data_IF_063155469247
#
_entry.id   IF_063155469247
#
_cell.length_a   1.000
_cell.length_b   1.000
_cell.length_c   1.000
_cell.angle_alpha   90.00
_cell.angle_beta   90.00
_cell.angle_gamma   90.00
#
_symmetry.space_group_name_H-M   'P 1'
#
loop_
_entity.id
_entity.type
_entity.pdbx_description
1 polymer ?
#
# COMPACT_ATOMS: atom_id res chain seq x y z
N UNK A 1 52.30 19.92 24.39
CA UNK A 1 51.79 19.25 23.00
C UNK A 1 51.08 18.12 24.16
N UNK A 2 49.74 17.86 24.12
CA UNK A 2 49.00 17.01 24.32
C UNK A 2 47.60 16.98 23.12
N UNK A 3 47.83 15.66 22.53
CA UNK A 3 46.63 16.07 21.72
C UNK A 3 45.18 15.19 22.08
N UNK A 4 43.98 15.95 21.67
CA UNK A 4 42.70 15.87 21.70
C UNK A 4 42.33 14.57 20.76
N UNK A 5 41.31 13.40 20.89
CA UNK A 5 40.93 12.84 19.98
C UNK A 5 39.52 12.58 19.68
N UNK A 6 38.70 13.28 18.67
CA UNK A 6 37.47 13.44 19.08
C UNK A 6 36.76 11.61 19.16
N UNK A 7 36.37 10.94 20.29
CA UNK A 7 36.13 9.88 20.27
C UNK A 7 34.72 9.69 20.17
N UNK A 8 34.04 9.75 19.03
CA UNK A 8 32.64 9.75 18.41
C UNK A 8 32.08 9.52 17.16
N UNK A 9 32.07 8.32 17.55
CA UNK A 9 31.37 7.52 16.06
C UNK A 9 30.05 7.93 15.66
N UNK A 10 29.48 8.43 14.72
CA UNK A 10 28.29 8.89 14.18
C UNK A 10 27.40 8.19 13.35
N UNK A 11 26.47 6.70 14.37
CA UNK A 11 25.79 6.23 13.10
C UNK A 11 24.44 7.08 12.98
N UNK A 12 24.06 6.92 11.64
CA UNK A 12 22.68 7.28 11.54
C UNK A 12 22.07 6.27 11.34
N UNK A 13 20.63 5.51 11.89
CA UNK A 13 20.01 4.86 11.72
C UNK A 13 18.64 5.52 10.59
N UNK A 14 19.13 4.24 10.00
CA UNK A 14 17.54 5.07 8.62
C UNK A 14 16.41 3.78 8.96
N UNK A 15 15.45 4.03 9.44
CA UNK A 15 14.47 2.67 9.88
C UNK A 15 13.70 2.96 8.29
N UNK A 16 13.84 1.69 7.49
CA UNK A 16 12.96 1.81 5.87
C UNK A 16 11.82 1.24 6.73
N UNK A 17 10.69 1.44 6.83
CA UNK A 17 9.58 0.80 7.31
C UNK A 17 8.60 -0.37 6.19
N UNK A 18 8.41 -1.26 6.36
CA UNK A 18 7.75 -2.13 5.36
C UNK A 18 6.28 -1.82 5.26
N UNK A 19 6.35 -1.75 3.78
CA UNK A 19 4.61 -1.25 3.47
C UNK A 19 3.79 -2.70 2.66
N UNK A 20 5.02 -3.72 2.59
CA UNK A 20 3.96 -4.73 1.65
C UNK A 20 5.37 -6.43 2.07
N UNK A 21 4.51 -7.40 1.90
CA UNK A 21 4.80 -8.19 1.84
C UNK A 21 4.62 -8.86 0.45
N UNK A 22 6.02 -9.74 0.10
CA UNK A 22 6.23 -10.10 -1.44
C UNK A 22 6.23 -11.45 -1.70
N UNK A 23 6.35 -12.25 -2.63
CA UNK A 23 6.50 -13.23 -3.54
C UNK A 23 7.75 -12.91 -4.05
N UNK A 24 9.27 -13.70 -3.56
CA UNK A 24 9.89 -13.36 -4.25
C UNK A 24 11.01 -15.10 -4.38
N UNK A 25 10.95 -15.32 -5.99
CA UNK A 25 11.97 -16.86 -5.44
C UNK A 25 11.20 -17.80 -4.68
N UNK A 26 9.94 -17.81 -4.39
CA UNK A 26 9.08 -18.73 -3.22
C UNK A 26 9.28 -18.48 -1.65
N UNK A 27 9.82 -17.50 -1.61
CA UNK A 27 10.19 -16.82 -0.04
C UNK A 27 9.35 -15.75 -0.09
N UNK A 28 8.77 -15.33 1.18
CA UNK A 28 7.83 -14.06 1.52
C UNK A 28 9.24 -13.07 1.81
N UNK A 29 9.12 -11.68 0.93
CA UNK A 29 10.07 -10.65 1.69
C UNK A 29 9.22 -9.30 2.01
N UNK A 30 9.98 -8.86 2.38
CA UNK A 30 9.57 -7.85 3.25
C UNK A 30 9.61 -6.20 1.93
N UNK A 31 8.55 -5.32 1.59
CA UNK A 31 8.85 -4.41 0.45
C UNK A 31 9.12 -2.92 2.02
N UNK A 32 9.75 -2.02 1.36
CA UNK A 32 9.58 -0.92 1.44
C UNK A 32 8.78 0.03 0.64
N UNK A 33 8.39 1.30 0.99
CA UNK A 33 8.05 2.34 -0.08
C UNK A 33 8.57 2.22 -1.40
N UNK A 34 9.75 2.01 -1.45
CA UNK A 34 10.28 2.20 -2.78
C UNK A 34 10.28 1.42 -3.62
N UNK A 35 9.53 -0.15 -3.29
CA UNK A 35 9.36 -1.38 -3.68
C UNK A 35 11.16 -1.94 -3.49
N UNK A 36 11.86 -1.50 -2.50
CA UNK A 36 12.80 -2.45 -2.37
C UNK A 36 12.57 -3.72 -0.92
N UNK A 37 13.30 -4.43 -1.53
CA UNK A 37 13.37 -5.64 -0.53
C UNK A 37 14.63 -5.39 0.91
N UNK A 38 13.85 -5.32 1.85
CA UNK A 38 14.27 -5.28 3.20
C UNK A 38 15.04 -6.65 3.68
N UNK A 39 15.82 -6.58 4.14
CA UNK A 39 16.93 -7.42 4.57
C UNK A 39 16.21 -8.35 6.08
N UNK A 40 15.28 -7.86 5.74
CA UNK A 40 14.21 -8.91 7.45
C UNK A 40 13.62 -9.75 7.01
N UNK A 41 13.70 -11.00 8.17
CA UNK A 41 13.02 -12.31 7.65
C UNK A 41 10.96 -11.58 8.11
N UNK A 42 10.31 -11.73 7.48
CA UNK A 42 8.92 -11.68 7.78
C UNK A 42 8.56 -12.73 8.85
N UNK A 43 9.04 -13.85 8.65
CA UNK A 43 8.59 -14.88 9.79
C UNK A 43 8.94 -14.34 11.27
N UNK A 44 9.68 -13.74 11.45
CA UNK A 44 10.26 -13.01 13.03
C UNK A 44 9.30 -11.96 13.10
N UNK A 45 9.23 -11.47 12.55
CA UNK A 45 8.63 -9.98 12.52
C UNK A 45 7.34 -9.72 12.11
N UNK A 46 5.74 -10.10 13.04
CA UNK A 46 4.74 -9.94 12.27
C UNK A 46 4.05 -9.20 12.01
N UNK A 47 4.00 -8.59 10.86
CA UNK A 47 3.44 -7.57 10.32
C UNK A 47 2.13 -7.09 9.47
N UNK A 48 1.31 -6.54 10.07
CA UNK A 48 -0.11 -7.10 9.42
C UNK A 48 0.24 -5.92 8.03
N UNK A 49 0.59 -6.52 7.11
CA UNK A 49 0.82 -5.80 5.75
C UNK A 49 0.21 -6.75 4.81
N UNK A 50 -0.36 -5.82 3.86
CA UNK A 50 -0.72 -6.65 2.43
C UNK A 50 0.16 -7.27 1.56
N UNK A 51 0.10 -8.86 1.03
CA UNK A 51 0.19 -9.60 -0.04
C UNK A 51 0.78 -8.23 -1.51
N UNK A 52 1.68 -8.49 -1.83
CA UNK A 52 1.81 -7.29 -3.24
C UNK A 52 2.44 -8.30 -4.14
N UNK A 53 2.68 -7.58 -5.77
CA UNK A 53 3.95 -7.99 -6.40
C UNK A 53 4.42 -7.29 -6.42
N UNK A 54 6.16 -7.61 -6.35
CA UNK A 54 7.39 -7.18 -6.57
C UNK A 54 7.40 -6.01 -7.74
N UNK A 55 6.44 -5.20 -7.46
CA UNK A 55 6.26 -3.98 -8.42
C UNK A 55 6.24 -2.87 -7.73
N UNK A 56 7.19 -1.41 -7.59
CA UNK A 56 7.42 0.02 -6.80
C UNK A 56 6.79 0.75 -7.46
N UNK A 57 5.91 0.66 -8.25
CA UNK A 57 4.25 1.04 -8.30
C UNK A 57 3.25 0.73 -7.09
N UNK A 58 3.22 -0.39 -7.32
CA UNK A 58 1.95 -0.97 -5.98
C UNK A 58 2.61 -0.83 -4.83
N UNK A 59 4.12 -0.59 -4.45
CA UNK A 59 4.35 -0.18 -3.23
C UNK A 59 4.41 0.94 -2.62
N UNK A 60 4.85 1.96 -3.40
CA UNK A 60 4.63 3.47 -3.66
C UNK A 60 2.87 3.68 -3.29
N UNK A 61 2.27 3.22 -3.89
CA UNK A 61 0.43 3.54 -3.91
C UNK A 61 0.29 3.18 -2.06
N UNK A 62 1.14 2.17 -2.05
CA UNK A 62 0.26 0.93 -0.49
C UNK A 62 1.08 2.27 0.37
N UNK A 63 2.14 2.61 0.38
CA UNK A 63 2.65 3.78 1.06
C UNK A 63 1.86 5.07 1.03
N UNK A 64 1.47 5.37 -0.12
CA UNK A 64 0.97 6.82 0.07
C UNK A 64 -0.78 6.68 0.60
N UNK A 65 -1.74 5.04 0.37
CA UNK A 65 -2.32 4.92 1.05
C UNK A 65 -2.67 4.83 2.36
N UNK A 66 -1.27 4.30 3.23
CA UNK A 66 -1.17 3.87 4.63
C UNK A 66 -1.04 5.29 4.98
N UNK A 67 -0.11 6.48 4.42
CA UNK A 67 0.40 7.66 4.64
C UNK A 67 -1.27 8.82 5.03
N UNK A 68 -2.20 8.38 3.79
CA UNK A 68 -3.55 9.18 3.56
C UNK A 68 -4.38 8.42 4.61
N UNK A 69 -4.68 7.29 4.91
CA UNK A 69 -5.59 6.62 5.68
C UNK A 69 -4.87 5.34 6.08
N UNK A 70 -4.69 4.72 6.85
CA UNK A 70 -4.24 3.54 8.04
C UNK A 70 -5.37 2.56 8.26
N UNK A 71 -6.61 3.52 8.08
CA UNK A 71 -7.38 2.16 8.56
C UNK A 71 -7.61 1.63 7.29
N UNK A 72 -8.30 2.37 6.03
CA UNK A 72 -8.35 1.46 4.78
C UNK A 72 -6.53 0.76 4.60
N UNK A 73 -5.69 1.33 4.83
CA UNK A 73 -4.65 0.45 4.61
C UNK A 73 -4.60 -0.96 5.24
N UNK A 74 -5.02 -0.76 6.25
CA UNK A 74 -5.17 -2.03 7.30
C UNK A 74 -6.57 -3.28 6.57
N UNK A 75 -7.54 -2.97 5.47
CA UNK A 75 -8.01 -4.02 5.20
C UNK A 75 -7.78 -4.12 3.96
N UNK A 76 -6.77 -3.76 3.26
CA UNK A 76 -5.96 -4.46 1.55
C UNK A 76 -5.69 -5.56 2.21
N UNK A 77 -6.17 -6.51 1.68
CA UNK A 77 -5.15 -8.15 1.83
C UNK A 77 -4.47 -8.58 1.08
N UNK A 78 -4.45 -7.51 -0.86
CA UNK A 78 -3.31 -7.90 -1.41
C UNK A 78 -3.29 -6.94 -2.80
N UNK A 79 -2.84 -6.57 -3.11
CA UNK A 79 -1.68 -5.54 -4.13
C UNK A 79 -1.30 -5.65 -5.42
N UNK A 80 -2.15 -5.86 -6.58
CA UNK A 80 -1.48 -6.58 -7.86
C UNK A 80 -1.46 -5.27 -8.53
N UNK A 81 0.15 -5.73 -9.20
CA UNK A 81 0.25 -4.47 -10.76
C UNK A 81 -1.04 -5.11 -11.77
N UNK A 82 -1.60 -4.25 -12.19
CA UNK A 82 -2.96 -4.68 -13.41
C UNK A 82 -2.35 -3.92 -14.41
N UNK A 83 -1.80 -4.04 -15.31
CA UNK A 83 -0.90 -3.49 -16.44
C UNK A 83 -0.08 -2.72 -16.38
N UNK A 84 -1.30 -1.28 -16.21
CA UNK A 84 -0.43 -0.01 -15.85
C UNK A 84 -0.74 0.84 -14.99
N UNK A 85 -1.55 0.34 -14.27
CA UNK A 85 -2.64 0.43 -13.00
C UNK A 85 -2.18 -0.65 -11.74
N UNK A 86 -3.51 -0.02 -10.34
CA UNK A 86 -2.94 -1.19 -9.23
C UNK A 86 -4.08 -1.78 -9.16
N UNK A 87 -4.47 -2.91 -8.62
CA UNK A 87 -5.76 -3.42 -8.24
C UNK A 87 -5.47 -3.93 -6.67
N UNK A 88 -6.37 -3.40 -5.97
CA UNK A 88 -6.28 -3.41 -4.31
C UNK A 88 -7.41 -4.68 -4.43
N UNK A 89 -7.17 -5.78 -4.19
CA UNK A 89 -8.10 -7.33 -3.23
C UNK A 89 -8.52 -6.49 -1.86
N UNK A 90 -10.04 -6.16 -1.51
CA UNK A 90 -10.70 -6.36 0.09
C UNK A 90 -11.00 -6.82 -0.13
N UNK A 91 -11.94 -7.41 1.69
CA UNK A 91 -12.90 -7.99 1.83
C UNK A 91 -14.10 -7.72 1.25
N UNK A 92 -14.50 -6.33 0.83
CA UNK A 92 -15.75 -5.59 0.35
C UNK A 92 -15.54 -6.23 -0.94
N UNK A 93 -14.42 -6.32 -1.89
CA UNK A 93 -14.69 -6.08 -3.55
C UNK A 93 -12.92 -5.75 -3.68
N UNK A 94 -12.94 -5.57 -5.05
CA UNK A 94 -11.36 -4.60 -5.93
C UNK A 94 -11.51 -3.36 -6.02
N UNK A 95 -10.53 -2.40 -5.52
CA UNK A 95 -9.87 -1.17 -5.92
C UNK A 95 -9.63 -1.07 -7.39
N UNK A 96 -9.49 0.10 -8.08
CA UNK A 96 -8.73 0.53 -8.98
C UNK A 96 -7.74 1.59 -8.95
N UNK A 97 -6.74 1.61 -9.05
CA UNK A 97 -6.07 3.19 -9.06
C UNK A 97 -5.44 2.89 -10.22
N UNK A 98 -4.63 4.79 -10.82
CA UNK A 98 -3.21 4.23 -11.08
C UNK A 98 -2.73 4.23 -10.92
N UNK A 99 -1.16 3.81 -10.90
CA UNK A 99 0.07 3.99 -10.00
C UNK A 99 0.50 5.18 -8.92
N UNK A 100 -0.16 5.70 -10.06
CA UNK A 100 0.47 7.81 -9.68
C UNK A 100 -0.41 8.14 -8.91
N UNK A 101 -2.04 7.78 -8.28
CA UNK A 101 -2.89 8.37 -7.52
C UNK A 101 -2.40 9.03 -6.53
N UNK A 102 -2.93 10.47 -6.54
CA UNK A 102 -2.72 11.42 -5.52
C UNK A 102 -3.38 10.99 -4.10
N UNK A 103 -2.80 11.75 -3.26
CA UNK A 103 -3.55 11.66 -1.89
C UNK A 103 -5.55 12.16 -1.82
N UNK A 104 -5.62 13.38 -3.31
CA UNK A 104 -6.98 13.55 -3.24
C UNK A 104 -7.83 12.45 -3.50
N UNK A 105 -7.27 11.81 -4.98
CA UNK A 105 -7.99 10.71 -5.24
C UNK A 105 -8.30 9.13 -4.89
N UNK A 106 -7.23 9.09 -3.60
CA UNK A 106 -7.56 8.20 -2.46
C UNK A 106 -8.56 8.45 -1.78
N UNK A 107 -8.79 10.11 -1.37
CA UNK A 107 -9.65 10.46 -0.38
C UNK A 107 -11.41 10.45 -1.47
N UNK A 108 -11.27 10.89 -2.42
CA UNK A 108 -12.45 10.48 -3.39
C UNK A 108 -12.44 8.70 -3.23
N UNK A 109 -11.96 8.60 -3.44
CA UNK A 109 -12.82 6.81 -3.20
C UNK A 109 -12.91 6.09 -1.89
N UNK A 110 -12.65 6.81 -0.63
CA UNK A 110 -12.63 6.63 0.40
C UNK A 110 -14.16 7.43 1.02
N UNK A 111 -14.69 8.15 0.23
CA UNK A 111 -15.82 9.01 0.12
C UNK A 111 -17.01 8.24 -0.49
N UNK A 112 -16.44 7.67 -1.32
CA UNK A 112 -17.65 6.97 -2.44
C UNK A 112 -17.74 5.54 -1.81
N UNK A 113 -16.76 5.03 -1.43
CA UNK A 113 -16.71 3.66 -0.25
C UNK A 113 -17.42 3.98 1.29
N UNK A 114 -17.31 4.83 1.35
CA UNK A 114 -17.85 5.13 2.91
C UNK A 114 -19.88 5.49 2.64
N UNK A 115 -19.74 6.22 1.25
CA UNK A 115 -21.20 6.52 0.87
C UNK A 115 -22.01 5.07 0.83
N UNK A 116 -21.54 4.58 0.12
CA UNK A 116 -21.78 2.66 -0.66
C UNK A 116 -21.99 1.90 0.83
N UNK A 117 -21.24 2.17 1.77
CA UNK A 117 -21.11 1.50 3.30
C UNK A 117 -22.58 2.34 3.90
N UNK A 118 -22.99 3.19 4.12
CA UNK A 118 -23.55 4.07 4.33
C UNK A 118 -25.41 3.96 4.08
N UNK A 119 -25.08 3.42 2.22
CA UNK A 119 -26.72 3.49 1.81
C UNK A 119 -26.61 2.02 2.06
N UNK A 120 -25.39 0.92 2.44
CA UNK A 120 -26.30 -0.69 2.25
C UNK A 120 -25.85 -1.05 1.16
N UNK A 121 -25.10 -0.15 0.03
CA UNK A 121 -24.89 -1.26 -1.08
C UNK A 121 -23.95 -1.41 -1.39
N UNK A 122 -24.12 -3.17 -2.09
CA UNK A 122 -23.09 -3.47 -2.38
C UNK A 122 -22.23 -3.49 -3.53
N UNK A 123 -21.23 -3.60 -3.48
CA UNK A 123 -20.64 -2.95 -4.81
C UNK A 123 -19.02 -4.32 -4.96
N UNK A 124 -18.75 -4.48 -6.31
CA UNK A 124 -17.95 -5.83 -6.83
C UNK A 124 -16.26 -4.91 -7.35
N UNK A 125 -16.55 -3.96 -7.40
CA UNK A 125 -15.35 -3.04 -8.02
C UNK A 125 -15.87 -1.64 -8.08
N UNK A 126 -14.54 -0.70 -7.51
CA UNK A 126 -14.53 0.99 -7.60
C UNK A 126 -13.47 1.31 -8.10
N UNK A 127 -13.56 1.92 -9.16
CA UNK A 127 -12.60 2.23 -9.90
C UNK A 127 -12.34 3.69 -9.80
N UNK A 128 -11.19 4.41 -9.57
CA UNK A 128 -11.01 5.24 -9.18
C UNK A 128 -9.88 5.80 -10.21
N UNK A 129 -9.55 5.33 -11.48
CA UNK A 129 -8.51 5.59 -12.34
C UNK A 129 -8.88 6.89 -13.61
N UNK A 130 -10.10 7.46 -12.95
CA UNK A 130 -10.42 8.92 -13.56
C UNK A 130 -10.52 9.84 -12.78
N UNK A 131 -10.00 10.68 -13.46
CA UNK A 131 -9.78 12.34 -12.80
C UNK A 131 -11.15 12.57 -12.03
N UNK A 132 -10.86 12.60 -11.05
CA UNK A 132 -12.44 12.98 -9.71
C UNK A 132 -13.82 12.18 -10.05
N UNK A 133 -13.42 11.36 -10.73
CA UNK A 133 -14.63 10.22 -10.67
C UNK A 133 -14.14 8.87 -10.13
N UNK A 134 -15.68 8.12 -9.34
CA UNK A 134 -15.12 6.87 -9.14
C UNK A 134 -15.93 5.82 -9.59
N UNK A 135 -15.91 5.15 -10.68
CA UNK A 135 -17.30 4.08 -11.26
C UNK A 135 -17.26 2.98 -10.64
N UNK A 136 -18.77 3.11 -9.96
CA UNK A 136 -18.83 1.45 -9.11
C UNK A 136 -19.95 0.30 -9.86
N UNK A 137 -19.02 -0.20 -10.07
CA UNK A 137 -19.47 -2.14 -10.33
C UNK A 137 -19.92 -2.44 -9.39
N UNK A 138 -21.70 -2.67 -9.53
CA UNK A 138 -22.85 -3.55 -8.39
C UNK A 138 -21.91 -4.56 -8.44
N UNK A 139 -22.87 -5.51 -7.30
CA UNK A 139 -23.09 -7.10 -7.66
C UNK A 139 -24.27 -7.24 -8.30
N UNK A 140 -24.47 -8.48 -9.21
CA UNK A 140 -25.67 -7.78 -9.77
C UNK A 140 -26.63 -8.79 -9.03
N UNK A 141 -28.13 -7.94 -9.45
CA UNK A 141 -28.95 -8.30 -9.17
C UNK A 141 -29.62 -9.87 -9.11
#
# INVERSE_FOLDING_TARGET
>A
MSRRIPGALRVRIAEAEPVALAERGGRLVLLDAAGRVLPFDPSIVAADLPVADTDSGVARLLSRIRETDPRFFGRIERGLKWRTDVALDLPAGRVLFRTGASADEIRDLLLVEQYLTQTGKRWKELDARFASRVFVRGMGA
#
